data_IF_221329511957
#
_entry.id   IF_221329511957
#
_cell.length_a   1.000
_cell.length_b   1.000
_cell.length_c   1.000
_cell.angle_alpha   90.00
_cell.angle_beta   90.00
_cell.angle_gamma   90.00
#
_symmetry.space_group_name_H-M   'P 1'
#
loop_
_entity.id
_entity.type
_entity.pdbx_description
1 polymer ?
#
# COMPACT_ATOMS: atom_id res chain seq x y z
N UNK A 1 31.13 -2.78 -24.24
CA UNK A 1 31.86 -3.69 -23.35
C UNK A 1 33.57 -3.64 -22.58
N UNK A 2 34.16 -2.14 -23.52
CA UNK A 2 35.27 -1.65 -22.35
C UNK A 2 35.30 -1.34 -21.17
N UNK A 3 34.39 0.17 -21.12
CA UNK A 3 33.92 0.64 -20.41
C UNK A 3 33.01 -0.11 -19.32
N UNK A 4 32.42 -1.53 -19.57
CA UNK A 4 32.35 -2.28 -18.06
C UNK A 4 33.19 -2.30 -17.60
N UNK A 5 34.18 -3.45 -18.29
CA UNK A 5 35.03 -4.13 -17.63
C UNK A 5 35.95 -3.43 -16.77
N UNK A 6 35.81 -2.01 -17.43
CA UNK A 6 36.69 -1.26 -16.42
C UNK A 6 36.20 -0.69 -15.29
N UNK A 7 34.83 -0.58 -15.22
CA UNK A 7 33.71 0.11 -14.02
C UNK A 7 34.28 -1.17 -13.10
N UNK A 8 34.10 -2.46 -13.80
CA UNK A 8 33.97 -3.69 -12.81
C UNK A 8 35.43 -3.69 -12.31
N UNK A 9 36.78 -3.96 -12.67
CA UNK A 9 37.54 -3.77 -12.25
C UNK A 9 37.96 -2.69 -11.00
N UNK A 10 37.67 -1.89 -11.13
CA UNK A 10 37.49 -0.12 -10.47
C UNK A 10 36.85 -0.57 -9.37
N UNK A 11 36.12 -1.18 -8.97
CA UNK A 11 35.03 -1.78 -7.80
C UNK A 11 35.96 -2.44 -6.93
N UNK A 12 36.18 -3.50 -7.67
CA UNK A 12 37.32 -4.37 -7.17
C UNK A 12 38.85 -4.40 -6.79
N UNK A 13 39.16 -3.08 -7.22
CA UNK A 13 40.41 -2.55 -6.53
C UNK A 13 40.62 -1.63 -5.46
N UNK A 14 39.31 -1.33 -5.00
CA UNK A 14 39.08 -0.53 -3.43
C UNK A 14 37.64 -1.11 -2.70
N UNK A 15 37.99 -2.64 -2.54
CA UNK A 15 37.05 -3.45 -1.93
C UNK A 15 36.01 -2.52 -0.83
N UNK A 16 37.21 -2.51 0.13
CA UNK A 16 36.62 -1.61 1.52
C UNK A 16 35.44 -0.64 1.38
N UNK A 17 36.55 0.02 0.45
CA UNK A 17 35.47 1.38 0.40
C UNK A 17 34.09 1.21 -0.92
N UNK A 18 34.06 0.41 -1.60
CA UNK A 18 32.99 -0.47 -2.32
C UNK A 18 32.07 -0.82 -1.57
N UNK A 19 32.33 -1.94 -1.04
CA UNK A 19 31.34 -2.69 0.29
C UNK A 19 30.62 -2.00 1.34
N UNK A 20 31.37 -0.82 2.02
CA UNK A 20 30.71 0.24 2.67
C UNK A 20 29.54 1.18 2.08
N UNK A 21 29.90 1.30 0.94
CA UNK A 21 29.64 2.31 -0.05
C UNK A 21 27.84 1.62 -0.12
N UNK A 22 28.29 0.55 -0.76
CA UNK A 22 27.30 -0.79 -0.74
C UNK A 22 26.08 -1.02 -0.07
N UNK A 23 26.71 -1.39 1.18
CA UNK A 23 25.73 -1.68 2.10
C UNK A 23 24.74 -0.49 2.86
N UNK A 24 25.98 0.84 3.03
CA UNK A 24 24.89 1.69 3.01
C UNK A 24 23.76 1.89 2.27
N UNK A 25 24.12 2.16 0.85
CA UNK A 25 22.96 2.81 -0.20
C UNK A 25 21.68 1.68 -0.05
N UNK A 26 22.52 -0.04 0.05
CA UNK A 26 21.64 -1.03 -0.02
C UNK A 26 20.70 -1.08 1.29
N UNK A 27 21.01 -0.85 2.42
CA UNK A 27 20.39 -0.45 3.66
C UNK A 27 19.51 0.32 3.52
N UNK A 28 19.68 1.63 3.43
CA UNK A 28 18.45 2.78 2.92
C UNK A 28 17.62 2.32 2.18
N UNK A 29 18.03 1.75 0.90
CA UNK A 29 17.32 1.37 -0.22
C UNK A 29 16.23 0.58 0.07
N UNK A 30 16.68 -0.57 0.93
CA UNK A 30 15.27 -1.48 1.56
C UNK A 30 14.42 -0.90 2.21
N UNK A 31 15.02 -0.12 3.41
CA UNK A 31 14.28 0.63 4.10
C UNK A 31 13.16 1.43 3.63
N UNK A 32 13.63 2.16 2.58
CA UNK A 32 12.89 3.10 1.92
C UNK A 32 11.88 2.53 0.52
N UNK A 33 12.45 1.20 0.44
CA UNK A 33 11.20 0.17 -0.51
C UNK A 33 9.99 -0.22 0.17
N UNK A 34 10.54 -1.27 1.60
CA UNK A 34 9.60 -1.32 2.56
C UNK A 34 8.70 -0.55 2.81
N UNK A 35 9.11 1.12 3.34
CA UNK A 35 8.19 2.30 3.46
C UNK A 35 7.25 2.26 2.51
N UNK A 36 7.92 2.17 1.25
CA UNK A 36 7.26 3.16 -0.01
C UNK A 36 6.03 1.89 -0.23
N UNK A 37 6.25 0.78 -0.15
CA UNK A 37 5.48 -0.81 -0.78
C UNK A 37 4.09 -0.24 0.74
N UNK A 38 4.04 -0.14 1.72
CA UNK A 38 3.35 0.54 2.95
C UNK A 38 2.63 1.69 2.51
N UNK A 39 3.23 2.67 2.25
CA UNK A 39 2.62 3.74 1.78
C UNK A 39 1.43 3.36 0.08
N UNK A 40 2.14 2.85 -0.40
CA UNK A 40 1.55 2.53 -1.56
C UNK A 40 0.22 1.21 -1.19
N UNK A 41 -0.09 0.31 -0.60
CA UNK A 41 -0.65 -0.50 0.08
C UNK A 41 -1.64 0.56 0.73
N UNK A 42 -1.37 1.66 1.80
CA UNK A 42 -2.44 2.28 2.14
C UNK A 42 -3.20 3.69 1.13
N UNK A 43 -2.39 3.75 0.48
CA UNK A 43 -2.52 4.64 -0.74
C UNK A 43 -3.87 3.71 -1.27
N UNK A 44 -3.50 2.78 -1.95
CA UNK A 44 -4.33 1.69 -3.09
C UNK A 44 -5.75 1.13 -2.21
N UNK A 45 -5.81 1.22 -0.95
CA UNK A 45 -6.95 0.55 0.00
C UNK A 45 -8.33 0.28 -1.02
N UNK A 46 -9.01 -0.62 -1.42
CA UNK A 46 -10.32 -0.61 -1.57
C UNK A 46 -9.98 -0.31 -3.24
N UNK A 47 -9.18 -0.22 -3.64
CA UNK A 47 -9.03 -0.78 -5.56
C UNK A 47 -9.22 -1.43 -6.20
N UNK A 48 -9.85 -2.72 -5.53
CA UNK A 48 -10.58 -3.94 -6.00
C UNK A 48 -12.02 -3.65 -6.15
N UNK A 49 -12.63 -2.11 -5.67
CA UNK A 49 -14.14 -1.46 -5.81
C UNK A 49 -14.04 -0.97 -7.48
N UNK A 50 -14.96 -1.70 -7.87
CA UNK A 50 -15.09 -1.19 -9.17
C UNK A 50 -15.71 0.05 -9.41
N UNK A 51 -15.62 1.13 -10.22
CA UNK A 51 -15.30 2.16 -9.90
C UNK A 51 -16.02 2.67 -8.99
N UNK A 52 -15.20 2.52 -8.15
CA UNK A 52 -15.09 3.30 -6.52
C UNK A 52 -15.45 4.47 -6.62
N UNK A 53 -15.60 5.89 -7.11
CA UNK A 53 -15.86 6.89 -7.63
C UNK A 53 -17.45 7.31 -7.60
N UNK A 54 -18.35 5.86 -8.40
CA UNK A 54 -19.37 6.40 -7.81
C UNK A 54 -20.01 5.49 -7.13
N UNK A 55 -19.64 4.56 -6.56
CA UNK A 55 -19.89 3.33 -5.40
C UNK A 55 -19.83 4.08 -4.06
N UNK A 56 -21.22 4.59 -3.60
CA UNK A 56 -21.82 5.58 -2.19
C UNK A 56 -22.25 4.22 -1.24
N UNK A 57 -21.73 4.54 0.47
CA UNK A 57 -22.10 3.98 1.09
C UNK A 57 -23.48 5.06 1.65
N UNK A 58 -24.32 4.02 2.99
CA UNK A 58 -25.12 4.89 3.18
C UNK A 58 -24.40 5.10 4.89
N UNK A 59 -24.36 6.53 5.44
CA UNK A 59 -23.95 6.81 6.48
C UNK A 59 -25.16 7.74 7.27
N UNK A 60 -25.13 7.09 8.52
CA UNK A 60 -26.32 8.02 9.72
C UNK A 60 -25.24 8.61 10.75
N UNK A 61 -25.69 9.73 11.19
CA UNK A 61 -25.23 10.57 11.74
C UNK A 61 -26.24 10.59 12.85
N UNK A 62 -25.97 10.35 14.13
CA UNK A 62 -26.51 9.96 15.65
C UNK A 62 -26.07 10.87 16.32
N UNK A 63 -26.57 12.23 16.72
CA UNK A 63 -26.23 13.30 18.13
C UNK A 63 -24.67 12.78 17.96
N UNK A 64 -24.27 13.39 16.75
CA UNK A 64 -22.51 13.66 16.93
C UNK A 64 -21.89 12.30 16.31
N UNK A 65 -22.56 10.66 16.48
CA UNK A 65 -22.08 9.51 16.42
C UNK A 65 -22.41 9.09 14.96
N UNK A 66 -21.58 8.97 13.93
CA UNK A 66 -21.23 8.45 12.35
C UNK A 66 -20.57 7.43 12.71
N UNK A 67 -21.63 6.57 11.44
CA UNK A 67 -21.85 4.72 11.20
C UNK A 67 -22.30 4.54 10.18
N UNK A 68 -21.49 3.40 9.44
CA UNK A 68 -22.20 3.29 8.19
C UNK A 68 -23.92 2.47 8.55
N UNK A 69 -24.69 2.41 7.80
CA UNK A 69 -26.08 1.81 7.68
C UNK A 69 -27.19 1.56 6.76
N UNK A 70 -28.37 0.76 6.79
CA UNK A 70 -28.98 0.89 5.77
C UNK A 70 -30.35 1.65 6.28
N UNK A 71 -31.02 1.91 4.35
CA UNK A 71 -32.76 2.60 5.35
C UNK A 71 -33.36 1.75 5.76
N UNK A 72 -33.32 0.09 5.29
CA UNK A 72 -34.42 -0.40 6.17
C UNK A 72 -34.62 -0.94 7.93
N UNK A 73 -33.29 -0.40 8.18
CA UNK A 73 -33.18 -0.37 9.70
C UNK A 73 -34.39 0.48 10.40
N UNK A 74 -34.30 1.49 9.53
CA UNK A 74 -35.25 2.83 9.96
C UNK A 74 -36.71 2.64 9.52
N UNK A 75 -36.95 1.70 8.98
CA UNK A 75 -38.55 2.16 8.44
C UNK A 75 -39.19 3.10 7.69
N UNK A 76 -38.25 4.31 8.12
CA UNK A 76 -38.76 5.64 7.07
C UNK A 76 -38.29 6.08 5.60
N UNK A 77 -38.69 6.83 4.49
CA UNK A 77 -38.28 7.65 4.14
C UNK A 77 -36.95 8.82 4.46
N UNK A 78 -35.86 8.53 4.64
CA UNK A 78 -34.63 9.02 5.10
C UNK A 78 -34.07 9.84 4.84
N UNK A 79 -34.01 9.05 3.20
CA UNK A 79 -33.08 10.00 1.70
C UNK A 79 -33.57 9.71 0.77
N UNK A 80 -33.96 10.57 0.24
CA UNK A 80 -34.40 10.37 -1.61
C UNK A 80 -33.42 9.89 -2.45
N UNK A 81 -33.25 8.59 -2.76
CA UNK A 81 -32.54 7.75 -3.91
C UNK A 81 -33.81 7.81 -4.62
N UNK A 82 -33.32 8.70 -5.92
CA UNK A 82 -34.14 8.22 -7.52
C UNK A 82 -33.45 7.06 -8.34
N UNK A 83 -33.88 5.68 -7.94
CA UNK A 83 -33.54 4.47 -8.25
C UNK A 83 -33.47 4.39 -10.13
N UNK A 84 -33.91 5.55 -10.44
CA UNK A 84 -33.40 5.96 -12.38
C UNK A 84 -31.73 6.24 -12.32
N UNK A 85 -31.05 6.61 -11.18
CA UNK A 85 -29.69 6.94 -11.00
C UNK A 85 -29.15 5.52 -10.29
N UNK A 86 -29.77 4.97 -10.14
CA UNK A 86 -28.97 3.45 -9.33
C UNK A 86 -28.48 2.47 -10.50
N UNK A 87 -27.11 2.41 -10.48
CA UNK A 87 -27.01 1.36 -11.60
C UNK A 87 -26.99 -0.52 -11.16
N UNK A 88 -26.30 -0.43 -9.81
CA UNK A 88 -26.28 -1.59 -8.72
C UNK A 88 -26.79 -1.14 -7.66
N UNK A 89 -27.39 -1.82 -6.36
CA UNK A 89 -27.52 -1.61 -4.97
C UNK A 89 -27.24 -3.14 -4.18
N UNK A 90 -26.84 -3.50 -3.32
CA UNK A 90 -25.99 -4.23 -2.55
C UNK A 90 -26.15 -3.79 -1.49
N UNK A 91 -26.32 -4.77 -0.69
CA UNK A 91 -26.10 -4.49 1.14
C UNK A 91 -25.13 -6.06 1.75
N UNK A 92 -24.29 -5.14 2.68
CA UNK A 92 -23.88 -6.45 3.29
C UNK A 92 -23.63 -5.86 4.88
N UNK A 93 -23.31 -7.03 5.74
CA UNK A 93 -23.11 -7.46 6.84
C UNK A 93 -22.42 -8.05 7.59
N UNK A 94 -21.46 -7.45 8.17
CA UNK A 94 -20.32 -8.05 8.82
C UNK A 94 -20.96 -8.28 10.22
N UNK A 95 -20.08 -9.99 10.21
CA UNK A 95 -20.51 -10.30 11.18
C UNK A 95 -18.68 -10.73 12.39
N UNK A 96 -18.62 -10.27 13.04
CA UNK A 96 -17.21 -11.04 13.46
C UNK A 96 -17.11 -11.78 14.89
N UNK A 97 -17.93 -11.96 15.43
CA UNK A 97 -17.84 -12.87 16.66
C UNK A 97 -18.48 -14.29 16.37
N UNK A 98 -18.39 -15.06 15.05
CA UNK A 98 -19.22 -15.95 14.49
C UNK A 98 -18.40 -17.46 14.81
N UNK A 99 -19.30 -17.79 13.81
CA UNK A 99 -18.22 -19.56 14.48
C UNK A 99 -19.53 -20.61 12.82
N UNK A 100 -18.11 -21.54 12.35
CA UNK A 100 -19.23 -22.35 11.82
C UNK A 100 -18.51 -23.92 12.47
N UNK A 101 -19.49 -24.81 12.49
CA UNK A 101 -19.18 -26.64 12.61
C UNK A 101 -18.80 -27.00 11.89
N UNK A 102 -17.50 -27.73 11.99
CA UNK A 102 -17.12 -28.44 11.35
C UNK A 102 -16.53 -30.50 12.16
N UNK A 103 -17.79 -30.89 11.51
CA UNK A 103 -17.97 -32.46 12.52
C UNK A 103 -18.14 -32.00 13.90
N UNK A 104 -17.56 -31.87 15.05
CA UNK A 104 -17.09 -31.87 16.16
C UNK A 104 -17.12 -30.55 16.60
N UNK A 105 -16.08 -30.11 15.75
CA UNK A 105 -14.97 -28.87 15.82
C UNK A 105 -15.96 -27.28 15.80
N UNK A 106 -16.24 -26.47 16.87
CA UNK A 106 -16.51 -24.76 16.61
C UNK A 106 -15.13 -24.11 15.82
N UNK A 107 -15.14 -24.00 14.98
CA UNK A 107 -13.86 -22.75 14.34
C UNK A 107 -14.87 -21.33 14.07
N UNK A 108 -14.12 -20.53 14.70
CA UNK A 108 -14.61 -19.37 14.77
C UNK A 108 -13.94 -18.57 13.34
N UNK A 109 -15.21 -17.32 12.52
CA UNK A 109 -15.09 -17.02 11.02
C UNK A 109 -15.65 -15.61 11.84
N UNK A 110 -14.96 -14.76 11.29
CA UNK A 110 -15.30 -13.59 10.53
C UNK A 110 -16.31 -13.47 9.01
N UNK A 111 -17.78 -13.54 9.12
CA UNK A 111 -18.98 -13.81 8.34
C UNK A 111 -19.00 -12.01 7.80
N UNK A 112 -19.29 -12.51 6.11
CA UNK A 112 -19.89 -11.07 5.42
C UNK A 112 -21.23 -12.18 4.75
N UNK A 113 -22.13 -11.62 5.19
CA UNK A 113 -23.52 -11.72 4.76
C UNK A 113 -23.73 -10.50 3.61
N UNK A 114 -23.93 -10.93 2.19
CA UNK A 114 -23.94 -10.22 1.24
C UNK A 114 -24.97 -10.99 0.14
N UNK A 115 -24.93 -10.21 -0.83
CA UNK A 115 -25.86 -10.91 -2.25
C UNK A 115 -25.15 -11.14 -3.43
N UNK A 116 -25.48 -11.45 -4.33
CA UNK A 116 -24.39 -11.96 -5.51
C UNK A 116 -24.22 -10.21 -6.25
N UNK A 117 -24.62 -9.32 -5.78
CA UNK A 117 -24.84 -8.17 -6.81
C UNK A 117 -23.14 -7.61 -6.19
N UNK A 118 -22.89 -7.89 -4.75
CA UNK A 118 -21.91 -7.30 -4.33
C UNK A 118 -20.51 -7.82 -4.78
N UNK A 119 -20.41 -8.54 -5.56
CA UNK A 119 -19.43 -8.90 -6.62
C UNK A 119 -19.63 -8.32 -7.96
N UNK A 120 -20.46 -7.58 -8.37
CA UNK A 120 -20.16 -6.31 -9.45
C UNK A 120 -19.80 -4.77 -8.83
N UNK A 121 -19.77 -4.72 -7.93
CA UNK A 121 -19.42 -4.08 -7.07
C UNK A 121 -17.57 -4.08 -6.60
N UNK A 122 -17.58 -5.49 -6.22
CA UNK A 122 -16.09 -5.64 -5.55
C UNK A 122 -15.45 -6.70 -6.23
N UNK A 123 -14.27 -6.19 -7.06
CA UNK A 123 -13.67 -7.82 -8.26
C UNK A 123 -12.92 -8.51 -6.48
N UNK A 124 -13.51 -10.24 -6.70
CA UNK A 124 -12.41 -10.92 -5.98
C UNK A 124 -11.89 -12.00 -6.63
N UNK A 125 -10.61 -12.53 -6.52
CA UNK A 125 -10.29 -13.23 -7.95
C UNK A 125 -11.16 -14.62 -7.11
N UNK A 126 -11.06 -15.91 -8.21
CA UNK A 126 -11.66 -16.82 -8.14
C UNK A 126 -10.59 -17.90 -7.92
N UNK A 127 -10.62 -18.78 -6.78
CA UNK A 127 -9.31 -19.71 -7.12
C UNK A 127 -9.83 -20.88 -7.50
N UNK A 128 -11.50 -21.37 -7.29
CA UNK A 128 -11.84 -22.74 -7.50
C UNK A 128 -13.75 -22.31 -6.92
N UNK A 129 -14.45 -23.17 -7.87
CA UNK A 129 -15.73 -22.79 -7.75
C UNK A 129 -16.38 -21.63 -8.16
N UNK A 130 -17.57 -21.14 -7.81
CA UNK A 130 -18.26 -20.09 -8.48
C UNK A 130 -18.57 -18.93 -7.38
N UNK A 131 -18.67 -17.28 -8.17
CA UNK A 131 -18.90 -16.68 -7.38
C UNK A 131 -20.43 -16.74 -7.24
N UNK A 132 -20.87 -17.05 -6.60
CA UNK A 132 -22.68 -17.20 -6.55
C UNK A 132 -22.96 -17.22 -5.39
N UNK A 133 -24.17 -16.60 -4.61
CA UNK A 133 -24.89 -16.44 -3.78
C UNK A 133 -26.17 -16.82 -4.25
N UNK A 134 -26.54 -18.03 -5.04
CA UNK A 134 -27.89 -17.64 -5.28
C UNK A 134 -29.03 -18.98 -4.53
N UNK A 135 -28.40 -19.78 -3.65
CA UNK A 135 -29.57 -20.09 -2.67
C UNK A 135 -29.43 -19.97 -1.62
N UNK A 136 -29.94 -19.91 -0.62
CA UNK A 136 -30.49 -19.56 1.08
C UNK A 136 -28.94 -19.82 1.67
N UNK A 137 -28.37 -21.40 1.49
CA UNK A 137 -27.63 -22.19 1.83
C UNK A 137 -25.82 -21.81 0.85
N UNK A 138 -25.70 -20.81 0.51
CA UNK A 138 -24.45 -20.91 -0.80
C UNK A 138 -23.66 -20.32 0.47
N UNK A 139 -22.45 -20.51 0.31
CA UNK A 139 -21.26 -20.06 1.18
C UNK A 139 -19.94 -19.74 0.39
N UNK A 140 -19.27 -18.82 0.64
CA UNK A 140 -18.12 -18.79 -0.19
C UNK A 140 -16.87 -18.43 0.75
N UNK A 141 -15.44 -19.00 0.42
CA UNK A 141 -14.47 -19.20 1.94
C UNK A 141 -13.70 -18.63 1.35
N UNK A 142 -12.98 -17.91 2.52
CA UNK A 142 -11.68 -17.59 1.49
C UNK A 142 -10.19 -19.33 1.65
N UNK A 143 -9.61 -18.22 0.72
CA UNK A 143 -8.75 -19.62 0.45
C UNK A 143 -8.08 -19.88 2.21
N UNK A 144 -7.53 -19.32 2.53
CA UNK A 144 -7.04 -18.97 3.82
C UNK A 144 -7.99 -19.84 4.77
N UNK A 145 -9.17 -19.40 4.84
CA UNK A 145 -9.83 -20.34 5.79
C UNK A 145 -10.55 -21.69 4.90
N UNK A 146 -10.48 -21.82 3.94
CA UNK A 146 -10.63 -23.28 3.02
C UNK A 146 -9.54 -24.34 3.83
N UNK A 147 -8.03 -23.63 3.75
CA UNK A 147 -7.41 -24.48 4.14
C UNK A 147 -7.29 -24.91 5.72
N UNK A 148 -7.86 -24.08 6.47
CA UNK A 148 -7.64 -23.70 7.73
C UNK A 148 -8.36 -25.40 7.92
N UNK A 149 -9.90 -25.40 7.38
CA UNK A 149 -11.10 -25.97 8.07
C UNK A 149 -10.39 -27.92 7.13
N UNK A 150 -10.64 -27.64 5.76
CA UNK A 150 -10.34 -28.62 5.21
C UNK A 150 -9.04 -29.15 4.89
N UNK A 151 -7.58 -28.26 5.13
CA UNK A 151 -6.33 -29.03 4.81
C UNK A 151 -6.33 -28.61 2.87
N UNK A 152 -5.96 -29.60 2.68
CA UNK A 152 -5.65 -30.01 1.01
C UNK A 152 -6.97 -30.89 0.78
N UNK A 153 -8.02 -31.05 1.10
CA UNK A 153 -9.18 -31.36 0.43
C UNK A 153 -9.86 -30.77 -0.15
N UNK A 154 -10.45 -30.80 -0.67
CA UNK A 154 -11.69 -29.77 -1.94
C UNK A 154 -12.32 -30.04 -1.23
N UNK A 155 -12.97 -28.05 -0.80
CA UNK A 155 -13.89 -27.77 -0.30
C UNK A 155 -14.99 -27.77 -1.02
N UNK A 156 -15.39 -27.68 -2.28
CA UNK A 156 -16.59 -27.44 -3.06
C UNK A 156 -17.27 -28.27 -2.81
N UNK A 157 -18.96 -27.78 -2.66
CA UNK A 157 -19.74 -29.05 -2.62
C UNK A 157 -19.89 -29.62 -0.82
N UNK A 158 -19.17 -29.13 -0.50
CA UNK A 158 -18.71 -29.63 1.35
C UNK A 158 -19.88 -29.00 2.10
N UNK A 159 -20.76 -29.17 3.23
CA UNK A 159 -21.32 -28.85 3.73
C UNK A 159 -20.90 -28.20 5.47
N UNK A 160 -21.46 -27.50 5.71
CA UNK A 160 -20.49 -27.33 7.38
C UNK A 160 -22.33 -26.48 7.56
N UNK A 161 -22.19 -26.38 9.08
CA UNK A 161 -23.58 -25.85 9.84
C UNK A 161 -23.13 -24.77 10.85
N UNK A 162 -23.40 -23.86 10.21
CA UNK A 162 -23.51 -22.24 10.33
C UNK A 162 -24.35 -22.54 11.87
N UNK A 163 -23.72 -21.39 12.98
CA UNK A 163 -23.88 -20.87 14.55
C UNK A 163 -25.20 -20.82 14.46
N UNK A 164 -26.19 -20.24 13.72
CA UNK A 164 -27.67 -20.35 13.98
C UNK A 164 -27.82 -22.13 13.45
N UNK A 165 -27.66 -22.78 13.16
CA UNK A 165 -27.59 -24.23 13.41
C UNK A 165 -28.23 -24.42 11.84
N UNK A 166 -28.42 -23.74 10.91
CA UNK A 166 -28.62 -24.05 9.27
C UNK A 166 -27.33 -24.75 8.68
N UNK A 167 -27.43 -25.11 8.20
CA UNK A 167 -26.30 -26.19 7.02
C UNK A 167 -26.20 -24.93 5.69
N UNK A 168 -24.89 -24.64 5.27
CA UNK A 168 -24.30 -23.77 3.83
C UNK A 168 -23.34 -24.87 3.59
N UNK A 169 -23.56 -24.72 2.10
CA UNK A 169 -22.69 -25.47 1.28
C UNK A 169 -21.87 -24.75 0.65
N UNK A 170 -20.34 -25.04 0.36
CA UNK A 170 -19.39 -23.83 0.10
C UNK A 170 -19.92 -23.97 -1.76
N UNK A 171 -19.62 -23.48 -2.20
CA UNK A 171 -19.99 -22.83 -4.08
C UNK A 171 -18.50 -22.26 -4.09
N UNK A 172 -17.90 -22.36 -3.97
CA UNK A 172 -16.99 -21.25 -3.87
C UNK A 172 -15.87 -20.46 -3.20
N UNK A 173 -14.23 -20.68 -3.55
CA UNK A 173 -13.00 -20.34 -2.92
C UNK A 173 -12.71 -18.44 -3.26
N UNK A 174 -12.56 -17.75 -2.87
CA UNK A 174 -12.11 -16.19 -3.19
C UNK A 174 -10.88 -16.06 -2.42
N UNK A 175 -9.92 -15.63 -3.39
CA UNK A 175 -8.37 -15.35 -3.29
C UNK A 175 -8.63 -13.61 -2.66
N UNK A 176 -7.80 -13.60 -1.94
CA UNK A 176 -7.17 -12.24 -1.40
C UNK A 176 -7.45 -11.14 -2.59
N UNK A 177 -8.16 -10.11 -2.42
CA UNK A 177 -7.67 -9.19 -3.64
C UNK A 177 -5.61 -8.51 -3.34
N UNK A 178 -5.83 -8.10 -4.39
CA UNK A 178 -4.13 -7.17 -4.68
C UNK A 178 -4.19 -6.26 -3.84
N UNK A 179 -5.06 -5.49 -3.27
CA UNK A 179 -4.92 -4.27 -2.36
C UNK A 179 -5.60 -4.71 -1.01
N UNK A 180 -4.99 -3.81 -0.33
CA UNK A 180 -5.81 -3.74 1.34
C UNK A 180 -7.08 -3.62 0.94
N UNK A 181 -7.69 -3.89 1.65
CA UNK A 181 -9.65 -4.10 1.88
C UNK A 181 -9.52 -3.03 2.98
N UNK A 182 -10.83 -2.60 2.99
CA UNK A 182 -11.57 -2.50 4.49
C UNK A 182 -12.75 -3.75 4.79
N UNK A 183 -13.51 -4.17 4.01
CA UNK A 183 -13.68 -5.13 4.36
C UNK A 183 -13.03 -6.51 4.67
N UNK A 184 -12.78 -7.00 5.65
CA UNK A 184 -12.35 -8.73 6.14
C UNK A 184 -12.83 -9.63 6.36
N UNK A 185 -13.15 -10.87 5.80
CA UNK A 185 -13.78 -11.93 6.03
C UNK A 185 -13.23 -12.82 5.75
N UNK A 186 -13.78 -13.95 6.09
CA UNK A 186 -13.34 -15.39 6.16
C UNK A 186 -14.50 -16.73 5.39
N UNK A 187 -15.15 -15.96 5.55
CA UNK A 187 -16.76 -16.62 4.92
C UNK A 187 -17.58 -15.42 4.27
N UNK A 188 -18.07 -15.93 3.54
CA UNK A 188 -19.25 -14.72 2.55
C UNK A 188 -20.63 -15.96 2.71
N UNK A 189 -21.63 -15.35 3.26
CA UNK A 189 -22.58 -16.02 3.40
C UNK A 189 -23.65 -15.44 2.24
N UNK A 190 -25.16 -16.31 2.13
CA UNK A 190 -25.97 -15.28 1.52
C UNK A 190 -27.13 -14.47 2.20
N UNK A 191 -27.21 -13.62 2.07
CA UNK A 191 -28.41 -12.56 2.77
C UNK A 191 -29.35 -13.49 2.61
N UNK A 192 -30.08 -14.32 1.81
CA UNK A 192 -31.18 -15.18 1.87
C UNK A 192 -30.90 -15.82 3.16
N UNK A 193 -29.97 -16.29 4.11
CA UNK A 193 -30.10 -17.62 5.05
C UNK A 193 -30.72 -17.05 6.00
N UNK A 194 -31.13 -15.76 6.21
CA UNK A 194 -31.76 -15.49 7.63
C UNK A 194 -32.48 -14.07 7.11
N UNK A 195 -33.84 -13.79 7.86
CA UNK A 195 -34.31 -12.71 7.56
C UNK A 195 -34.11 -11.66 8.84
N UNK A 196 -33.71 -12.09 10.00
CA UNK A 196 -33.47 -11.30 10.96
C UNK A 196 -32.08 -10.33 10.43
N UNK A 197 -31.12 -10.75 9.25
CA UNK A 197 -29.75 -9.76 9.10
C UNK A 197 -31.00 -8.62 8.52
N UNK A 198 -31.79 -8.28 7.74
CA UNK A 198 -32.66 -7.05 6.95
C UNK A 198 -31.88 -5.45 7.21
N UNK A 199 -32.33 -6.23 8.79
CA UNK A 199 -32.21 -4.77 9.90
C UNK A 199 -30.85 -4.14 10.61
N UNK A 200 -29.71 -4.98 9.97
CA UNK A 200 -28.40 -4.78 10.67
C UNK A 200 -27.77 -4.00 9.13
N UNK A 201 -27.92 -3.94 7.77
CA UNK A 201 -27.11 -3.83 6.70
C UNK A 201 -26.57 -2.56 6.88
N UNK A 202 -25.39 -2.51 5.81
CA UNK A 202 -25.22 -1.69 5.42
C UNK A 202 -25.47 -1.86 3.52
N UNK A 203 -25.99 -0.64 3.33
CA UNK A 203 -26.23 -0.58 2.09
C UNK A 203 -25.19 0.05 1.28
N UNK A 204 -24.99 -0.22 -0.02
CA UNK A 204 -23.89 0.45 -0.90
C UNK A 204 -24.87 0.51 -2.56
N UNK A 205 -24.63 1.63 -2.81
CA UNK A 205 -25.51 1.97 -4.26
C UNK A 205 -24.04 2.60 -5.17
N UNK A 206 -24.17 2.06 -6.64
CA UNK A 206 -23.16 2.59 -7.60
C UNK A 206 -24.63 3.08 -8.49
N UNK A 207 -24.11 4.76 -8.47
CA UNK A 207 -24.87 5.60 -9.24
C UNK A 207 -24.37 5.49 -10.27
N UNK A 208 -25.02 6.27 -11.60
CA UNK A 208 -24.50 6.79 -12.98
C UNK A 208 -23.69 7.62 -12.77
N UNK A 209 -22.78 7.83 -13.93
CA UNK A 209 -21.62 9.57 -13.77
C UNK A 209 -23.22 10.55 -14.40
N UNK A 210 -22.73 11.41 -13.56
CA UNK A 210 -23.43 12.94 -13.08
C UNK A 210 -24.76 12.64 -12.23
N UNK A 211 -24.76 11.93 -11.61
CA UNK A 211 -25.21 12.05 -10.43
C UNK A 211 -25.26 13.22 -9.56
N UNK A 212 -26.10 13.71 -9.39
CA UNK A 212 -26.06 15.23 -8.21
C UNK A 212 -26.15 14.25 -6.41
N UNK A 213 -25.08 14.11 -6.04
CA UNK A 213 -24.98 13.40 -4.73
C UNK A 213 -25.26 14.06 -3.88
N UNK A 214 -24.55 15.76 -4.24
CA UNK A 214 -24.82 17.07 -3.11
C UNK A 214 -26.41 17.00 -3.06
N UNK A 215 -27.55 17.15 -4.17
CA UNK A 215 -28.79 17.25 -3.79
C UNK A 215 -29.35 16.20 -3.07
N UNK A 216 -28.82 14.72 -3.71
CA UNK A 216 -29.44 13.91 -2.82
C UNK A 216 -29.20 14.10 -1.38
N UNK A 217 -27.84 14.23 -0.67
CA UNK A 217 -27.37 14.49 0.64
C UNK A 217 -28.26 16.07 1.16
N UNK A 218 -28.42 16.46 0.80
CA UNK A 218 -29.40 17.75 1.36
C UNK A 218 -30.60 17.12 1.55
N UNK A 219 -31.52 16.39 0.94
CA UNK A 219 -32.68 15.64 1.22
C UNK A 219 -32.57 14.29 2.75
N UNK A 220 -31.38 13.86 3.00
CA UNK A 220 -30.99 13.07 3.93
C UNK A 220 -30.42 13.95 5.71
N UNK A 221 -29.97 15.32 4.94
CA UNK A 221 -29.54 15.97 5.47
C UNK A 221 -30.40 16.66 7.17
N UNK A 222 -31.85 16.64 6.74
CA UNK A 222 -33.16 16.88 7.47
C UNK A 222 -33.24 16.20 8.66
N UNK A 223 -32.80 16.49 9.94
CA UNK A 223 -32.89 15.56 11.12
C UNK A 223 -34.28 15.16 10.45
N UNK A 224 -34.42 13.62 11.45
CA UNK A 224 -35.31 12.83 11.67
C UNK A 224 -35.35 12.21 12.91
N UNK A 225 -36.92 12.84 13.56
CA UNK A 225 -36.95 11.78 15.15
C UNK A 225 -37.49 10.87 14.91
N UNK A 226 -36.75 9.63 15.50
CA UNK A 226 -37.01 8.21 15.30
C UNK A 226 -37.74 8.09 16.46
N UNK A 227 -39.15 8.00 16.73
CA UNK A 227 -39.71 7.15 18.23
C UNK A 227 -40.14 5.45 18.10
N UNK A 228 -39.26 4.94 17.89
CA UNK A 228 -39.39 3.52 18.13
C UNK A 228 -38.67 3.21 20.13
N UNK A 229 -39.30 2.92 20.80
CA UNK A 229 -39.28 2.85 21.64
C UNK A 229 -38.06 1.22 22.46
N UNK A 230 -38.28 0.83 21.24
CA UNK A 230 -37.65 -0.62 20.99
C UNK A 230 -36.29 -0.58 20.48
N UNK A 231 -36.39 -0.01 19.74
CA UNK A 231 -34.93 0.47 19.30
C UNK A 231 -34.00 1.87 18.76
N UNK A 232 -34.75 2.86 18.81
CA UNK A 232 -34.05 3.89 19.31
C UNK A 232 -35.49 5.67 19.10
N UNK A 233 -34.69 6.61 19.88
CA UNK A 233 -35.56 7.78 20.23
C UNK A 233 -34.71 8.69 20.24
N UNK A 234 -33.86 8.45 19.34
CA UNK A 234 -32.83 9.90 19.02
C UNK A 234 -32.91 10.64 17.52
N UNK A 235 -32.15 11.57 17.50
CA UNK A 235 -32.71 12.47 15.89
C UNK A 235 -31.32 12.02 14.89
N UNK A 236 -31.93 11.40 13.73
CA UNK A 236 -30.92 10.83 12.76
C UNK A 236 -30.95 11.78 11.82
N UNK A 237 -29.46 12.34 10.84
CA UNK A 237 -29.64 12.12 9.65
C UNK A 237 -28.55 11.79 8.86
N UNK A 238 -29.03 11.84 7.48
CA UNK A 238 -28.75 11.12 6.43
C UNK A 238 -27.97 11.15 5.36
N UNK A 239 -26.49 10.84 5.27
CA UNK A 239 -25.68 10.89 3.90
C UNK A 239 -25.28 10.01 3.05
N UNK A 240 -24.64 10.21 2.22
CA UNK A 240 -23.82 9.30 1.18
C UNK A 240 -22.39 9.34 1.20
N UNK A 241 -21.35 9.04 1.46
CA UNK A 241 -20.03 8.80 1.66
C UNK A 241 -19.71 7.74 0.58
N UNK A 242 -18.49 8.13 0.02
CA UNK A 242 -18.31 7.35 -1.02
C UNK A 242 -17.27 6.39 -0.40
N UNK A 243 -17.13 4.93 -1.29
CA UNK A 243 -16.22 3.90 -0.34
C UNK A 243 -14.72 4.46 -0.72
N UNK A 244 -14.43 5.17 -1.87
CA UNK A 244 -13.03 5.80 -1.54
C UNK A 244 -12.55 6.28 0.01
N UNK A 245 -13.54 7.40 0.49
CA UNK A 245 -13.31 8.10 1.60
C UNK A 245 -13.42 7.08 3.13
N UNK A 246 -14.54 6.01 2.32
CA UNK A 246 -14.41 5.43 4.25
C UNK A 246 -13.52 5.79 5.33
N UNK A 247 -12.14 4.63 3.83
CA UNK A 247 -11.16 4.26 4.99
C UNK A 247 -10.56 5.41 5.92
N UNK A 248 -10.60 6.96 5.19
CA UNK A 248 -10.08 7.76 5.61
C UNK A 248 -10.87 8.72 6.38
N UNK A 249 -12.03 8.69 6.72
CA UNK A 249 -13.06 9.46 7.50
C UNK A 249 -12.97 8.98 8.81
N UNK A 250 -12.27 9.54 9.64
CA UNK A 250 -11.68 9.19 10.89
C UNK A 250 -13.06 9.57 11.55
N UNK A 251 -14.16 10.12 11.48
CA UNK A 251 -14.81 10.54 12.04
C UNK A 251 -16.03 9.51 12.33
N UNK A 252 -16.55 8.82 11.62
CA UNK A 252 -16.68 7.03 11.67
C UNK A 252 -16.65 6.56 12.66
N UNK A 253 -17.12 6.98 14.01
CA UNK A 253 -17.09 6.13 15.56
C UNK A 253 -17.65 5.01 15.67
N UNK A 254 -19.13 5.02 15.15
CA UNK A 254 -19.86 3.89 15.18
C UNK A 254 -19.64 2.89 14.23
N UNK A 255 -18.44 2.13 14.47
CA UNK A 255 -17.69 1.14 13.62
C UNK A 255 -17.99 -0.47 14.40
N UNK A 256 -19.46 -0.42 14.76
CA UNK A 256 -19.60 -1.75 15.33
C UNK A 256 -20.04 -2.93 13.52
N UNK A 257 -19.64 -3.80 13.52
CA UNK A 257 -18.65 -4.48 14.11
C UNK A 257 -16.96 -3.67 13.92
N UNK A 258 -15.75 -4.07 14.24
CA UNK A 258 -14.32 -3.44 13.91
C UNK A 258 -13.60 -4.03 12.63
N UNK A 259 -14.64 -4.88 11.49
CA UNK A 259 -14.19 -5.40 10.29
C UNK A 259 -13.82 -4.23 9.36
N UNK A 260 -13.97 -2.61 10.02
CA UNK A 260 -13.71 -1.82 9.12
C UNK A 260 -12.22 -1.05 9.19
N UNK A 261 -11.13 -1.57 8.48
CA UNK A 261 -10.22 -0.48 8.56
C UNK A 261 -9.85 0.68 8.51
N UNK A 262 -9.42 1.31 9.40
CA UNK A 262 -9.91 3.08 9.16
C UNK A 262 -8.40 3.34 9.09
N UNK A 263 -7.66 4.44 7.98
CA UNK A 263 -6.38 5.35 8.06
C UNK A 263 -5.97 6.21 8.72
N UNK A 264 -5.08 6.44 9.05
CA UNK A 264 -4.54 8.04 9.48
C UNK A 264 -4.08 8.62 8.88
N UNK A 265 -4.52 9.82 7.93
CA UNK A 265 -3.56 10.52 6.80
C UNK A 265 -2.38 10.89 7.69
N UNK A 266 -2.57 11.72 8.70
CA UNK A 266 -1.86 12.49 9.37
C UNK A 266 -0.24 11.61 9.61
N UNK A 267 -0.49 10.48 9.78
CA UNK A 267 0.52 9.28 9.75
C UNK A 267 1.03 8.87 8.60
N UNK A 268 0.23 8.68 7.65
CA UNK A 268 0.69 8.51 6.25
C UNK A 268 1.86 9.79 5.51
N UNK A 269 1.53 10.73 6.20
CA UNK A 269 2.21 11.79 5.95
C UNK A 269 3.40 12.12 6.76
N UNK A 270 3.55 12.04 7.55
CA UNK A 270 4.83 11.79 8.38
C UNK A 270 5.36 10.51 8.37
N UNK A 271 5.07 9.36 7.44
CA UNK A 271 5.81 8.33 7.59
C UNK A 271 6.68 8.33 5.96
N UNK A 272 5.66 9.18 4.85
CA UNK A 272 6.39 9.86 3.89
C UNK A 272 7.01 10.82 4.16
N UNK A 273 7.14 11.52 4.85
CA UNK A 273 8.42 12.47 5.19
C UNK A 273 9.74 11.71 5.68
N UNK A 274 9.24 10.41 6.72
CA UNK A 274 10.79 9.38 6.87
C UNK A 274 10.92 9.07 6.07
N UNK A 275 10.52 8.42 4.82
CA UNK A 275 10.34 7.82 3.78
C UNK A 275 11.60 8.34 3.23
N UNK A 276 11.16 9.53 2.73
CA UNK A 276 11.89 10.84 1.78
C UNK A 276 13.39 11.26 2.48
N UNK A 277 13.45 11.35 4.02
CA UNK A 277 14.73 11.59 4.79
C UNK A 277 15.53 10.31 4.72
N UNK A 278 15.06 9.03 4.75
CA UNK A 278 15.89 7.96 4.85
C UNK A 278 16.46 7.56 3.13
N UNK A 279 15.49 7.91 2.48
CA UNK A 279 15.96 7.71 0.66
C UNK A 279 17.48 9.14 0.89
N UNK A 280 17.00 10.11 1.23
CA UNK A 280 17.85 11.61 0.97
C UNK A 280 19.62 11.11 1.91
N UNK A 281 19.00 10.46 2.89
CA UNK A 281 20.40 10.14 3.74
C UNK A 281 21.25 8.99 3.15
N UNK A 282 20.97 7.81 2.77
CA UNK A 282 21.39 6.87 1.96
C UNK A 282 22.04 7.96 0.45
N UNK A 283 21.29 8.47 -0.33
CA UNK A 283 21.90 9.08 -1.31
C UNK A 283 23.41 10.11 -0.81
N UNK A 284 23.19 11.34 -0.08
CA UNK A 284 24.31 11.81 0.82
C UNK A 284 24.93 11.13 1.30
N UNK A 285 24.87 9.66 1.48
CA UNK A 285 25.93 9.14 2.68
C UNK A 285 26.60 8.26 0.53
N UNK A 286 26.04 7.73 -0.22
CA UNK A 286 26.47 7.60 -1.43
C UNK A 286 27.46 8.50 -1.69
N UNK A 287 26.74 9.88 -1.97
CA UNK A 287 27.92 11.04 -2.63
C UNK A 287 28.92 10.82 -1.77
N UNK A 288 28.79 11.39 -0.59
CA UNK A 288 30.02 11.25 0.40
C UNK A 288 30.97 10.66 0.11
N UNK A 289 30.58 9.10 0.32
CA UNK A 289 31.53 8.22 0.18
C UNK A 289 32.01 8.06 -1.36
N UNK A 290 31.61 8.39 -2.10
CA UNK A 290 31.88 8.66 -3.57
C UNK A 290 32.79 9.59 -4.06
N UNK A 291 32.30 10.92 -3.41
CA UNK A 291 33.26 11.64 -3.52
C UNK A 291 34.88 11.41 -3.16
N UNK A 292 34.78 10.96 -2.01
CA UNK A 292 36.37 10.32 -1.15
C UNK A 292 37.34 9.07 -2.32
N UNK A 293 36.21 8.51 -2.95
CA UNK A 293 36.81 7.60 -4.38
C UNK A 293 37.50 8.42 -5.31
N UNK A 294 36.71 9.58 -5.93
CA UNK A 294 36.96 9.98 -6.73
C UNK A 294 38.45 11.11 -7.06
N UNK A 295 38.47 11.63 -5.38
CA UNK A 295 39.76 12.57 -4.93
C UNK A 295 40.97 11.61 -5.40
N UNK A 296 41.11 10.13 -5.23
CA UNK A 296 41.90 9.17 -5.33
C UNK A 296 42.40 8.79 -7.49
N UNK A 297 41.05 10.05 -7.89
CA UNK A 297 41.17 9.35 -9.15
C UNK A 297 41.46 10.84 -10.39
N UNK A 298 41.52 12.27 -9.50
CA UNK A 298 41.97 13.08 -10.10
C UNK A 298 43.23 12.90 -10.80
N UNK A 299 44.37 12.03 -10.94
CA UNK A 299 45.31 12.78 -11.74
C UNK A 299 44.40 11.34 -13.12
N UNK A 300 44.02 10.29 -12.61
CA UNK A 300 43.61 9.29 -13.92
C UNK A 300 42.27 10.25 -15.08
N UNK A 301 41.69 10.81 -14.26
CA UNK A 301 40.56 11.97 -14.91
C UNK A 301 41.38 12.73 -15.64
N UNK A 302 42.77 13.57 -14.96
CA UNK A 302 43.45 14.85 -15.60
C UNK A 302 43.50 14.14 -17.09
N UNK A 303 44.72 12.90 -16.64
CA UNK A 303 45.10 12.41 -18.04
C UNK A 303 44.24 11.92 -18.94
N UNK A 304 42.97 11.64 -18.54
CA UNK A 304 41.90 11.33 -19.89
C UNK A 304 41.57 12.52 -20.92
N UNK A 305 41.65 14.07 -19.82
CA UNK A 305 41.24 15.07 -20.61
C UNK A 305 42.71 15.78 -21.48
N UNK A 306 43.61 15.19 -20.79
CA UNK A 306 44.72 15.94 -21.62
C UNK A 306 44.97 14.44 -23.70
N UNK A 307 44.65 13.66 -23.06
CA UNK A 307 43.97 13.05 -24.39
C UNK A 307 42.70 13.00 -25.16
N UNK A 308 42.38 14.16 -25.06
CA UNK A 308 40.94 14.52 -25.62
C UNK A 308 39.77 13.98 -25.05
N UNK A 309 39.63 13.49 -24.19
CA UNK A 309 38.18 12.73 -23.83
C UNK A 309 37.09 13.67 -23.75
N UNK A 310 36.03 13.77 -24.43
CA UNK A 310 35.27 14.66 -24.34
C UNK A 310 34.03 14.72 -23.25
N UNK A 311 33.83 15.61 -22.76
CA UNK A 311 32.89 15.79 -21.68
C UNK A 311 31.89 14.34 -21.69
N UNK A 312 30.85 14.47 -22.68
CA UNK A 312 30.26 13.41 -22.80
C UNK A 312 30.84 11.97 -22.42
N UNK A 313 31.59 11.54 -22.66
CA UNK A 313 32.32 10.87 -22.50
C UNK A 313 33.04 10.09 -20.95
N UNK A 314 32.92 10.97 -20.52
CA UNK A 314 33.54 11.50 -19.17
C UNK A 314 32.22 11.63 -18.12
N UNK A 315 31.02 12.00 -18.49
CA UNK A 315 30.09 11.50 -17.87
C UNK A 315 29.19 10.30 -18.23
N UNK A 316 29.40 9.42 -19.59
CA UNK A 316 28.72 8.50 -19.42
C UNK A 316 29.82 7.23 -18.55
N UNK A 317 30.82 7.35 -18.61
CA UNK A 317 31.55 7.03 -17.97
C UNK A 317 31.38 6.38 -16.63
N UNK A 318 31.17 8.15 -15.52
CA UNK A 318 30.62 7.91 -14.31
C UNK A 318 28.88 6.99 -13.93
N UNK A 319 28.66 7.70 -14.75
CA UNK A 319 27.03 6.97 -15.17
C UNK A 319 27.22 5.71 -14.91
N UNK A 320 27.65 5.03 -15.95
CA UNK A 320 27.67 3.62 -15.63
C UNK A 320 28.63 2.66 -14.58
N UNK A 321 29.70 3.66 -13.72
CA UNK A 321 29.79 3.41 -12.95
C UNK A 321 28.84 3.20 -11.58
N UNK A 322 27.85 4.50 -11.51
CA UNK A 322 27.18 4.48 -10.28
C UNK A 322 26.03 3.82 -10.77
N UNK A 323 25.85 3.54 -12.41
CA UNK A 323 24.68 2.49 -12.67
C UNK A 323 24.93 0.84 -12.21
N UNK A 324 26.02 0.64 -12.14
CA UNK A 324 26.56 -0.63 -11.70
C UNK A 324 26.61 -1.09 -10.03
N UNK A 325 26.88 0.32 -9.53
CA UNK A 325 26.58 0.26 -8.11
C UNK A 325 25.42 0.38 -7.37
N UNK A 326 24.65 1.00 -8.09
CA UNK A 326 22.89 1.02 -7.19
C UNK A 326 22.28 -0.06 -8.12
N UNK A 327 22.66 -0.73 -8.93
CA UNK A 327 22.06 -1.88 -9.42
C UNK A 327 22.51 -2.94 -8.52
N UNK A 328 23.73 -2.86 -8.01
CA UNK A 328 24.51 -4.14 -6.85
C UNK A 328 23.87 -3.86 -5.56
N UNK A 329 23.15 -2.82 -5.25
CA UNK A 329 23.03 -2.45 -4.25
C UNK A 329 21.59 -2.67 -4.43
N UNK A 330 20.63 -2.20 -5.65
CA UNK A 330 18.90 -2.60 -4.94
C UNK A 330 18.99 -4.29 -4.95
N UNK A 331 19.98 -5.13 -5.44
CA UNK A 331 19.63 -6.62 -5.36
C UNK A 331 20.55 -6.64 -4.23
N UNK A 332 21.27 -6.59 -3.68
CA UNK A 332 21.40 -6.60 -1.99
C UNK A 332 20.07 -6.12 -1.12
N UNK A 333 19.47 -4.79 -1.56
CA UNK A 333 18.20 -4.62 -0.81
C UNK A 333 16.92 -5.22 -1.02
N UNK A 334 16.76 -5.70 -2.13
CA UNK A 334 15.86 -7.56 -2.92
C UNK A 334 16.07 -8.14 -1.07
N UNK A 335 17.34 -8.64 -1.22
CA UNK A 335 18.06 -9.94 -0.48
C UNK A 335 17.28 -9.51 1.19
N UNK A 336 17.64 -8.29 1.10
CA UNK A 336 17.41 -7.64 2.39
C UNK A 336 16.38 -7.99 3.00
N UNK A 337 15.25 -7.56 2.24
CA UNK A 337 13.42 -7.42 2.70
C UNK A 337 13.33 -8.77 2.65
N UNK A 338 14.10 -9.45 1.47
CA UNK A 338 13.39 -11.19 1.51
C UNK A 338 13.90 -11.73 2.68
N UNK A 339 15.20 -11.40 3.32
CA UNK A 339 15.35 -12.05 4.54
C UNK A 339 14.49 -11.42 5.64
N UNK A 340 13.87 -10.29 5.42
CA UNK A 340 13.08 -9.76 6.72
C UNK A 340 11.92 -10.01 6.38
N UNK A 341 11.46 -10.24 5.47
CA UNK A 341 9.95 -10.88 4.71
C UNK A 341 9.05 -11.98 5.50
N UNK A 342 10.08 -13.05 6.01
CA UNK A 342 9.42 -14.50 6.99
C UNK A 342 9.33 -14.01 8.21
N UNK A 343 9.98 -12.87 9.32
CA UNK A 343 9.74 -12.70 10.34
C UNK A 343 8.95 -11.44 10.54
N UNK A 344 8.55 -10.60 9.51
CA UNK A 344 7.50 -9.68 9.39
C UNK A 344 6.03 -10.15 9.18
N UNK A 345 5.85 -11.12 8.07
CA UNK A 345 4.96 -11.98 8.17
C UNK A 345 4.65 -12.61 9.58
N UNK A 346 5.48 -13.33 10.35
CA UNK A 346 5.23 -14.37 11.64
C UNK A 346 4.84 -13.19 12.43
N UNK A 347 5.43 -11.83 12.72
CA UNK A 347 5.03 -10.98 13.63
C UNK A 347 3.83 -9.92 13.40
N UNK A 348 3.53 -9.92 12.08
CA UNK A 348 2.43 -8.64 11.70
C UNK A 348 1.62 -9.26 10.94
N UNK A 349 1.38 -10.90 10.57
CA UNK A 349 0.19 -11.11 9.68
C UNK A 349 0.17 -9.97 8.52
N UNK A 350 1.38 -9.82 8.18
CA UNK A 350 1.69 -9.39 6.70
C UNK A 350 2.19 -9.74 5.24
N UNK A 351 1.23 -10.64 4.54
CA UNK A 351 1.82 -10.94 3.00
C UNK A 351 2.49 -10.07 2.49
N UNK A 352 3.41 -10.41 1.93
CA UNK A 352 4.70 -9.22 0.75
C UNK A 352 4.64 -9.67 -0.26
N UNK A 353 3.49 -9.81 -1.00
CA UNK A 353 3.54 -10.28 -2.43
C UNK A 353 3.74 -9.28 -3.13
N UNK A 354 4.76 -9.69 -4.10
CA UNK A 354 5.40 -9.00 -5.34
C UNK A 354 4.58 -8.69 -6.50
N UNK A 355 4.34 -7.37 -6.65
CA UNK A 355 3.37 -6.82 -7.35
C UNK A 355 4.25 -5.89 -8.60
N UNK A 356 3.45 -5.36 -9.45
CA UNK A 356 4.15 -4.76 -10.71
C UNK A 356 4.42 -3.40 -10.23
N UNK A 357 4.18 -2.26 -8.89
CA UNK A 357 5.02 -1.77 -8.08
C UNK A 357 6.07 -1.49 -8.00
N UNK A 358 6.33 -2.77 -7.45
CA UNK A 358 7.63 -2.97 -7.06
C UNK A 358 9.21 -3.17 -8.40
N UNK A 359 8.40 -3.47 -9.27
CA UNK A 359 9.02 -3.60 -10.30
C UNK A 359 9.23 -2.49 -10.85
N UNK A 360 8.07 -0.89 -11.17
CA UNK A 360 7.90 0.02 -11.54
C UNK A 360 9.24 0.83 -10.77
N UNK A 361 8.96 0.83 -9.31
CA UNK A 361 9.44 1.33 -8.05
C UNK A 361 11.28 0.57 -8.43
N UNK A 362 11.84 -0.23 -8.23
CA UNK A 362 13.04 -0.54 -9.05
C UNK A 362 13.67 -0.09 -10.06
N UNK A 363 12.57 -0.25 -11.09
CA UNK A 363 12.96 0.86 -12.38
C UNK A 363 13.43 2.19 -12.41
N UNK A 364 12.69 2.76 -11.35
CA UNK A 364 12.53 4.17 -11.33
C UNK A 364 14.08 4.61 -10.61
N UNK A 365 14.55 3.88 -9.50
CA UNK A 365 15.81 3.82 -8.44
C UNK A 365 16.69 3.55 -9.19
N UNK A 366 16.61 2.66 -10.19
CA UNK A 366 17.65 2.63 -11.20
C UNK A 366 17.90 3.35 -12.43
N UNK A 367 17.16 4.16 -12.70
CA UNK A 367 17.21 4.94 -13.95
C UNK A 367 17.60 6.55 -12.95
N UNK A 368 16.80 6.71 -12.06
CA UNK A 368 17.14 8.26 -11.61
C UNK A 368 18.64 8.43 -10.32
N UNK A 369 18.67 7.26 -9.72
CA UNK A 369 19.77 7.81 -8.34
C UNK A 369 21.06 7.45 -9.17
N UNK A 370 21.21 6.41 -10.19
CA UNK A 370 22.85 6.81 -10.60
C UNK A 370 22.94 8.32 -11.56
N UNK A 371 21.97 9.05 -12.22
CA UNK A 371 21.47 9.91 -12.82
C UNK A 371 22.29 11.32 -11.87
N UNK A 372 21.06 11.33 -10.69
CA UNK A 372 21.55 12.38 -9.67
C UNK A 372 23.02 12.19 -9.41
N UNK A 373 23.56 10.62 -8.71
CA UNK A 373 24.90 10.69 -8.35
C UNK A 373 25.92 10.93 -9.04
N UNK A 374 25.82 11.00 -10.39
CA UNK A 374 26.55 11.20 -11.55
C UNK A 374 26.94 12.86 -11.91
N UNK A 375 25.75 13.61 -11.54
CA UNK A 375 25.43 15.41 -11.44
C UNK A 375 27.20 15.98 -10.95
N UNK A 376 27.18 15.50 -9.73
CA UNK A 376 28.48 16.61 -9.19
C UNK A 376 29.40 16.41 -9.66
N UNK A 377 30.02 15.06 -9.78
CA UNK A 377 30.98 14.42 -9.75
C UNK A 377 31.41 14.86 -11.65
N UNK A 378 30.69 14.97 -12.43
CA UNK A 378 30.44 15.40 -13.54
C UNK A 378 30.97 16.69 -13.67
N UNK A 379 29.92 17.85 -13.22
CA UNK A 379 30.60 18.88 -12.85
C UNK A 379 31.61 19.29 -12.41
N UNK A 380 32.44 18.37 -11.38
CA UNK A 380 33.45 18.74 -11.08
C UNK A 380 34.46 18.84 -11.68
N UNK A 381 34.65 17.72 -12.71
CA UNK A 381 35.66 17.32 -13.47
C UNK A 381 35.79 17.80 -14.49
N UNK A 382 34.37 18.40 -15.45
CA UNK A 382 34.69 18.77 -15.97
C UNK A 382 34.83 20.04 -16.12
N UNK A 383 34.58 20.92 -15.24
CA UNK A 383 34.96 22.26 -14.89
C UNK A 383 36.94 22.48 -14.59
N UNK A 384 37.09 21.07 -13.91
CA UNK A 384 38.46 21.67 -13.29
C UNK A 384 39.58 21.40 -14.54
N UNK A 385 40.44 22.32 -14.00
CA UNK A 385 41.75 22.18 -15.52
C UNK A 385 42.55 20.88 -15.17
N UNK A 386 43.22 20.25 -16.21
CA UNK A 386 43.82 19.01 -16.43
C UNK A 386 45.22 19.18 -15.44
N UNK A 387 45.51 20.36 -15.41
CA UNK A 387 46.99 20.49 -14.63
C UNK A 387 46.72 20.43 -13.24
N UNK A 388 45.73 20.49 -12.65
CA UNK A 388 45.17 20.94 -11.38
C UNK A 388 44.64 19.79 -10.68
N UNK A 389 43.85 19.05 -11.91
CA UNK A 389 43.52 17.58 -11.45
C UNK A 389 44.98 16.57 -11.56
N UNK A 390 45.80 16.87 -11.88
CA UNK A 390 47.18 15.82 -11.91
C UNK A 390 48.15 16.39 -10.87
N UNK A 391 48.15 17.63 -10.13
CA UNK A 391 48.74 18.45 -9.28
C UNK A 391 48.44 17.82 -7.77
N UNK A 392 46.89 17.64 -7.93
CA UNK A 392 46.38 17.44 -6.32
C UNK A 392 46.46 18.46 -5.59
N UNK A 393 47.12 19.46 -5.69
CA UNK A 393 47.12 20.18 -4.79
C UNK A 393 45.98 21.63 -4.54
N UNK A 394 45.07 21.92 -5.68
CA UNK A 394 43.89 22.52 -5.84
C UNK A 394 42.53 21.94 -5.05
N UNK A 395 42.37 20.80 -5.69
CA UNK A 395 41.14 19.75 -5.32
C UNK A 395 40.75 19.47 -4.05
N UNK A 396 41.39 19.37 -2.92
CA UNK A 396 41.54 19.54 -1.52
C UNK A 396 40.51 20.22 -0.94
N UNK A 397 40.70 22.00 -0.71
CA UNK A 397 39.98 23.04 -0.30
C UNK A 397 38.49 22.78 -0.92
N UNK A 398 38.43 23.11 -1.81
CA UNK A 398 36.91 23.03 -1.88
C UNK A 398 36.24 21.77 -2.16
N UNK A 399 36.72 20.60 -1.70
CA UNK A 399 35.89 19.43 -1.53
C UNK A 399 35.90 19.35 -0.06
N UNK A 400 36.87 19.82 0.82
CA UNK A 400 36.45 19.62 2.10
C UNK A 400 34.67 20.45 2.49
N UNK A 401 34.91 21.75 1.90
CA UNK A 401 33.52 22.57 2.19
C UNK A 401 32.31 22.15 1.94
N UNK A 402 32.50 21.37 1.02
CA UNK A 402 31.54 20.71 0.13
C UNK A 402 30.85 19.19 1.14
N UNK A 403 31.90 18.77 1.47
CA UNK A 403 31.77 17.42 2.10
C UNK A 403 31.09 17.63 3.22
N UNK A 404 31.84 18.54 4.03
CA UNK A 404 31.35 19.22 5.63
C UNK A 404 29.82 19.49 5.59
N UNK A 405 29.36 20.52 4.63
CA UNK A 405 28.22 20.72 4.42
C UNK A 405 27.06 19.35 3.82
N UNK A 406 27.62 17.94 3.07
CA UNK A 406 26.95 17.20 3.01
C UNK A 406 26.72 16.12 4.65
N UNK A 407 27.37 16.23 5.11
CA UNK A 407 27.56 16.01 6.39
C UNK A 407 26.59 16.61 7.32
N UNK A 408 27.02 17.76 7.37
CA UNK A 408 26.20 18.55 8.22
C UNK A 408 24.68 18.18 7.99
N UNK A 409 23.99 18.47 6.92
CA UNK A 409 22.90 18.15 6.31
C UNK A 409 22.55 16.55 6.81
N UNK A 410 23.54 15.84 6.40
CA UNK A 410 23.05 14.41 6.90
C UNK A 410 22.70 14.29 8.53
N UNK A 411 23.81 15.02 9.14
CA UNK A 411 23.24 14.82 11.03
C UNK A 411 22.18 15.27 11.27
N UNK A 412 21.64 16.62 10.77
CA UNK A 412 20.05 17.58 10.31
C UNK A 412 19.26 16.11 10.19
N UNK A 413 19.48 15.78 9.08
CA UNK A 413 18.49 14.96 9.18
C UNK A 413 18.15 13.33 9.52
N UNK A 414 19.03 12.66 10.09
CA UNK A 414 19.56 11.52 11.03
C UNK A 414 18.67 12.28 12.38
N UNK A 415 18.76 13.54 13.23
CA UNK A 415 18.50 14.29 14.50
C UNK A 415 16.78 14.29 13.93
N UNK A 416 16.15 15.06 13.02
CA UNK A 416 14.88 15.03 12.19
C UNK A 416 14.20 13.56 12.20
N UNK A 417 15.16 12.14 11.80
CA UNK A 417 14.51 11.33 12.05
C UNK A 417 14.61 10.79 12.83
N UNK A 418 15.47 10.56 14.51
CA UNK A 418 14.61 10.27 15.69
C UNK A 418 14.07 11.23 16.50
N UNK A 419 13.94 12.33 15.78
CA UNK A 419 12.85 13.36 16.67
C UNK A 419 10.83 12.72 16.12
N UNK A 420 11.32 12.08 14.84
CA UNK A 420 10.03 11.36 14.18
C UNK A 420 9.63 10.60 14.44
N UNK A 421 10.62 9.36 14.83
CA UNK A 421 10.34 7.65 15.20
C UNK A 421 9.91 8.14 16.26
#
# INVERSE_FOLDING_TARGET
>A
MKTLKYAWRFLMRSKSYTIINLLGLAFSLACSIILMRYIHRELTVDTHCIDREHVYAICTNTEGNRGLSGLKQYNYDTISIDNRFVEAMTTYIPLEKDYVISGTNRIPARCLVTDSVFFQLFHYPIVQGKLSLTTPQSALLTEKYARKIFGNENPIGKVLRYSNGKDITVEGIVGEPECKTTINFDIILSSKLSQHWERMNTELYRFLPGTDINAINKTGSVPRYINDPKYDTRTHTFSLISVKDIYWDGSLTDREPTMFLSGNRSHLIILSGVCLLLLLTGILNFINLYLVALLRRGKEYGLKKVFGVCGKTLFANIWIENTLLVLSALLVSWLIIEIMSAPTEYLFDIHFSYTAFDGWLSASILLLLPVITSIYPYIKYNYTSPILSIRSIGVQSHSKHFRMFFLGAQYIITFLLVVLS
#
